data_IF_614440428066
#
_entry.id   IF_614440428066
#
_cell.length_a   1.000
_cell.length_b   1.000
_cell.length_c   1.000
_cell.angle_alpha   90.00
_cell.angle_beta   90.00
_cell.angle_gamma   90.00
#
_symmetry.space_group_name_H-M   'P 1'
#
loop_
_entity.id
_entity.type
_entity.pdbx_description
1 polymer ?
#
# COMPACT_ATOMS: atom_id res chain seq x y z
N UNK A 1 43.63 3.75 -28.02
CA UNK A 1 42.40 4.62 -27.91
C UNK A 1 42.59 5.52 -26.39
N UNK A 2 42.30 6.91 -26.52
CA UNK A 2 42.16 8.01 -25.19
C UNK A 2 40.84 7.86 -24.68
N UNK A 3 41.12 6.72 -23.44
CA UNK A 3 39.62 6.62 -22.63
C UNK A 3 38.53 7.73 -22.27
N UNK A 4 38.04 8.07 -23.09
CA UNK A 4 36.93 9.15 -23.14
C UNK A 4 36.54 9.30 -21.38
N UNK A 5 36.82 10.43 -21.14
CA UNK A 5 36.38 10.46 -19.69
C UNK A 5 35.05 12.04 -19.42
N UNK A 6 34.25 11.85 -18.31
CA UNK A 6 33.22 12.58 -18.16
C UNK A 6 33.15 13.51 -17.23
N UNK A 7 33.05 14.60 -17.29
CA UNK A 7 32.74 15.41 -15.66
C UNK A 7 31.77 15.21 -15.12
N UNK A 8 31.64 15.81 -13.78
CA UNK A 8 30.72 15.76 -12.68
C UNK A 8 29.56 16.92 -13.25
N UNK A 9 29.87 17.80 -14.30
CA UNK A 9 28.51 18.19 -14.71
C UNK A 9 27.78 17.85 -16.04
N UNK A 10 28.59 17.17 -16.98
CA UNK A 10 28.47 16.40 -17.79
C UNK A 10 27.62 15.58 -17.75
N UNK A 11 27.39 15.02 -16.62
CA UNK A 11 26.22 13.68 -15.61
C UNK A 11 24.94 14.12 -16.44
N UNK A 12 24.78 15.34 -15.66
CA UNK A 12 23.40 15.86 -14.98
C UNK A 12 22.74 15.16 -13.89
N UNK A 13 23.03 14.09 -13.77
CA UNK A 13 22.31 13.82 -12.44
C UNK A 13 23.05 14.63 -10.96
N UNK A 14 22.32 14.58 -10.55
CA UNK A 14 22.84 15.20 -8.93
C UNK A 14 23.90 14.57 -8.05
N UNK A 15 23.03 13.06 -7.69
CA UNK A 15 24.14 12.09 -7.33
C UNK A 15 25.10 12.18 -7.51
N UNK A 16 25.28 11.24 -8.86
CA UNK A 16 26.52 11.08 -9.84
C UNK A 16 27.54 11.87 -10.02
N UNK A 17 26.87 13.14 -10.50
CA UNK A 17 27.83 14.49 -10.19
C UNK A 17 28.03 14.54 -8.93
N UNK A 18 27.84 14.74 -7.63
CA UNK A 18 28.22 14.54 -6.49
C UNK A 18 29.40 13.36 -6.83
N UNK A 19 29.01 11.94 -6.47
CA UNK A 19 29.90 11.26 -6.50
C UNK A 19 31.09 11.36 -7.55
N UNK A 20 31.08 12.07 -8.48
CA UNK A 20 32.44 12.46 -9.38
C UNK A 20 33.26 13.55 -9.05
N UNK A 21 32.44 14.21 -8.18
CA UNK A 21 33.38 15.51 -7.71
C UNK A 21 34.30 15.28 -7.03
N UNK A 22 33.23 13.87 -5.83
CA UNK A 22 34.48 13.98 -4.37
C UNK A 22 35.27 12.93 -4.51
N UNK A 23 35.18 11.94 -6.20
CA UNK A 23 36.32 11.12 -6.21
C UNK A 23 37.24 10.87 -7.37
N UNK A 24 36.57 11.75 -8.35
CA UNK A 24 36.52 11.51 -9.48
C UNK A 24 38.58 12.18 -9.81
N UNK A 25 38.83 12.06 -10.84
CA UNK A 25 40.18 12.67 -11.12
C UNK A 25 40.02 13.86 -12.10
N UNK A 26 41.35 14.78 -12.17
CA UNK A 26 41.64 16.21 -12.76
C UNK A 26 42.01 15.83 -14.24
N UNK A 27 40.58 15.67 -15.14
CA UNK A 27 41.00 15.46 -16.15
C UNK A 27 40.18 16.25 -17.41
N UNK A 28 40.76 16.49 -18.72
CA UNK A 28 39.82 16.88 -19.75
C UNK A 28 38.56 16.12 -20.14
N UNK A 29 37.00 17.11 -19.83
CA UNK A 29 36.14 16.29 -20.46
C UNK A 29 35.99 15.81 -21.64
N UNK A 30 35.62 14.83 -22.18
CA UNK A 30 35.18 14.51 -23.45
C UNK A 30 34.11 15.37 -24.30
N UNK A 31 33.25 15.81 -23.17
CA UNK A 31 31.64 15.94 -23.65
C UNK A 31 31.77 18.03 -23.49
N UNK A 32 32.58 18.50 -22.84
CA UNK A 32 32.48 19.58 -22.69
C UNK A 32 33.88 20.45 -22.86
N UNK A 33 35.07 19.88 -23.05
CA UNK A 33 36.54 19.96 -23.24
C UNK A 33 36.78 20.89 -21.74
N UNK A 34 36.39 21.15 -20.81
CA UNK A 34 36.72 21.80 -19.65
C UNK A 34 37.65 21.03 -18.76
N UNK A 35 38.23 21.24 -17.97
CA UNK A 35 39.33 20.62 -17.01
C UNK A 35 38.81 20.50 -15.98
N UNK A 36 38.10 19.53 -15.45
CA UNK A 36 37.34 19.12 -13.94
C UNK A 36 37.65 17.55 -13.60
N UNK A 37 37.00 17.42 -12.04
CA UNK A 37 36.65 15.72 -11.81
C UNK A 37 35.87 15.32 -12.68
N UNK A 38 36.73 14.32 -13.50
CA UNK A 38 36.17 13.13 -14.34
C UNK A 38 36.43 11.77 -14.19
N UNK A 39 35.27 11.08 -14.54
CA UNK A 39 35.32 9.28 -14.63
C UNK A 39 35.74 9.02 -15.81
N UNK A 40 36.20 7.62 -16.29
CA UNK A 40 35.86 7.01 -17.56
C UNK A 40 34.79 7.15 -18.05
N UNK A 41 34.57 7.33 -19.21
CA UNK A 41 32.70 7.09 -19.82
C UNK A 41 32.78 5.30 -19.81
N UNK A 42 33.45 4.73 -19.84
CA UNK A 42 33.04 3.08 -19.44
C UNK A 42 32.98 2.79 -17.91
N UNK A 43 33.17 3.53 -17.13
CA UNK A 43 32.58 3.22 -15.99
C UNK A 43 30.83 3.44 -15.88
N UNK A 44 30.65 4.82 -16.21
CA UNK A 44 29.13 5.08 -16.41
C UNK A 44 28.62 4.35 -17.20
N UNK A 45 28.99 4.24 -18.43
CA UNK A 45 28.08 2.80 -19.16
C UNK A 45 28.16 1.53 -18.17
N UNK A 46 29.12 0.98 -17.20
CA UNK A 46 28.90 -0.40 -16.80
C UNK A 46 27.70 0.14 -15.51
N UNK A 47 27.81 1.15 -14.92
CA UNK A 47 26.87 1.86 -14.26
C UNK A 47 25.30 1.55 -14.95
N UNK A 48 25.40 2.38 -15.70
CA UNK A 48 23.92 2.42 -16.72
C UNK A 48 23.12 1.08 -16.92
N UNK A 49 24.30 0.59 -17.77
CA UNK A 49 23.91 -1.00 -18.04
C UNK A 49 23.27 -2.06 -16.80
N UNK A 50 24.09 -2.24 -15.86
CA UNK A 50 23.79 -2.50 -14.82
C UNK A 50 22.31 -2.41 -14.29
N UNK A 51 21.63 -0.84 -14.43
CA UNK A 51 20.51 -0.12 -13.76
C UNK A 51 19.61 -0.70 -14.79
N UNK A 52 20.04 -0.97 -15.85
CA UNK A 52 18.86 -1.13 -17.58
C UNK A 52 18.54 -2.37 -17.32
N UNK A 53 19.68 -3.69 -17.03
CA UNK A 53 19.49 -4.73 -17.27
C UNK A 53 18.06 -5.40 -15.91
N UNK A 54 18.31 -4.10 -15.08
CA UNK A 54 17.37 -4.53 -13.85
C UNK A 54 15.96 -3.66 -14.02
N UNK A 55 15.87 -2.75 -15.01
CA UNK A 55 14.63 -1.60 -14.69
C UNK A 55 13.83 -2.18 -16.35
N UNK A 56 14.35 -2.59 -16.90
CA UNK A 56 13.80 -2.58 -18.51
C UNK A 56 14.17 -3.89 -19.50
N UNK A 57 13.21 -4.75 -19.60
CA UNK A 57 13.14 -5.51 -20.40
C UNK A 57 12.60 -4.69 -22.26
N UNK A 58 13.01 -6.31 -23.30
CA UNK A 58 12.06 -5.93 -24.31
C UNK A 58 10.94 -5.53 -24.77
N UNK A 59 10.57 -5.08 -25.40
CA UNK A 59 9.05 -4.47 -25.43
C UNK A 59 8.33 -5.88 -26.43
N UNK A 60 6.83 -6.25 -25.98
CA UNK A 60 6.36 -7.35 -26.30
C UNK A 60 5.93 -6.67 -28.01
N UNK A 61 5.41 -7.48 -28.48
CA UNK A 61 5.13 -7.40 -30.15
C UNK A 61 3.43 -7.39 -30.18
N UNK A 62 2.81 -6.62 -30.65
CA UNK A 62 1.38 -6.50 -31.24
C UNK A 62 0.97 -7.04 -32.37
N UNK A 63 0.12 -8.00 -32.21
CA UNK A 63 -0.24 -8.07 -34.01
C UNK A 63 -1.60 -7.24 -33.96
N UNK A 64 -1.60 -6.18 -34.75
CA UNK A 64 -2.73 -5.65 -35.39
C UNK A 64 -2.57 -5.75 -37.12
N UNK A 65 -4.36 -6.39 -37.14
CA UNK A 65 -4.78 -6.91 -38.56
C UNK A 65 -5.36 -5.66 -39.14
N UNK A 66 -4.87 -4.61 -39.75
CA UNK A 66 -4.94 -3.24 -40.73
C UNK A 66 -6.26 -3.92 -42.18
N UNK A 67 -6.76 -4.94 -42.16
CA UNK A 67 -7.70 -5.46 -43.04
C UNK A 67 -6.94 -5.69 -44.21
N UNK A 68 -6.00 -5.59 -44.64
CA UNK A 68 -4.84 -5.62 -45.69
C UNK A 68 -3.40 -5.98 -45.04
N UNK A 69 -3.02 -6.14 -43.95
CA UNK A 69 -1.44 -6.81 -43.44
C UNK A 69 -1.71 -6.51 -42.15
N UNK A 70 -0.50 -8.07 -41.90
CA UNK A 70 -0.54 -7.77 -40.21
C UNK A 70 0.82 -6.97 -40.24
N UNK A 71 0.44 -5.53 -39.27
CA UNK A 71 1.42 -4.52 -38.86
C UNK A 71 1.63 -5.05 -37.55
N UNK A 72 3.34 -5.21 -37.37
CA UNK A 72 3.85 -5.29 -36.07
C UNK A 72 4.39 -4.24 -35.08
N UNK A 73 3.53 -3.84 -33.85
CA UNK A 73 4.56 -3.28 -33.28
C UNK A 73 5.10 -3.66 -32.06
N UNK A 74 5.90 -3.10 -31.79
CA UNK A 74 6.63 -3.13 -30.30
C UNK A 74 6.42 -2.15 -29.22
N UNK A 75 5.73 -2.78 -28.46
CA UNK A 75 5.52 -1.63 -27.67
C UNK A 75 6.20 -1.07 -26.27
N UNK A 76 6.81 -0.12 -26.16
CA UNK A 76 7.52 0.65 -25.38
C UNK A 76 8.54 1.99 -25.96
N UNK A 77 9.66 2.23 -25.57
CA UNK A 77 10.59 3.45 -25.67
C UNK A 77 11.79 2.83 -26.67
N UNK A 78 12.25 3.71 -27.15
CA UNK A 78 13.73 3.76 -27.79
C UNK A 78 15.23 3.64 -26.54
N UNK A 79 15.93 2.88 -26.70
CA UNK A 79 17.33 2.93 -25.72
C UNK A 79 17.43 4.08 -25.07
N UNK A 80 17.60 5.52 -26.23
CA UNK A 80 18.09 6.48 -25.57
C UNK A 80 16.77 7.22 -24.53
N UNK A 81 15.76 7.06 -24.39
CA UNK A 81 14.68 7.64 -23.93
C UNK A 81 14.79 7.22 -22.26
N UNK A 82 15.36 5.81 -22.62
CA UNK A 82 15.31 5.26 -20.81
C UNK A 82 17.22 5.40 -20.28
N UNK A 83 18.45 5.88 -21.35
CA UNK A 83 19.28 6.34 -20.75
C UNK A 83 19.23 7.62 -20.67
N UNK A 84 18.04 8.22 -21.11
CA UNK A 84 17.71 9.86 -20.47
C UNK A 84 17.00 9.69 -19.41
N UNK A 85 16.21 8.54 -19.03
CA UNK A 85 15.14 8.53 -17.77
C UNK A 85 16.19 8.49 -16.87
N UNK A 86 17.24 7.50 -16.62
CA UNK A 86 18.37 7.45 -15.89
C UNK A 86 19.03 8.57 -15.25
N UNK A 87 19.27 9.59 -16.16
CA UNK A 87 19.93 11.02 -16.11
C UNK A 87 19.42 11.37 -15.73
N UNK A 88 18.06 11.39 -15.53
CA UNK A 88 16.36 12.65 -15.73
C UNK A 88 16.81 13.95 -16.17
N UNK A 89 17.31 13.84 -17.31
CA UNK A 89 17.86 14.24 -18.57
C UNK A 89 16.63 13.88 -20.22
N UNK A 90 16.84 14.96 -21.05
CA UNK A 90 16.37 14.51 -22.39
C UNK A 90 17.52 14.13 -23.33
N UNK A 91 16.87 13.04 -24.32
CA UNK A 91 17.26 12.56 -24.90
C UNK A 91 18.41 12.32 -25.53
N UNK A 92 18.29 13.90 -26.13
CA UNK A 92 19.57 14.52 -27.10
C UNK A 92 20.57 15.08 -26.05
N UNK A 93 20.77 14.68 -24.85
CA UNK A 93 21.89 15.33 -23.68
C UNK A 93 23.20 14.17 -24.55
N UNK A 94 23.81 15.21 -24.69
CA UNK A 94 25.79 14.60 -25.37
C UNK A 94 25.93 13.25 -24.56
N UNK A 95 25.84 13.29 -23.25
CA UNK A 95 26.02 12.02 -22.33
C UNK A 95 24.82 11.02 -22.60
N UNK A 96 23.59 11.28 -23.16
CA UNK A 96 22.76 10.00 -23.24
C UNK A 96 23.33 9.46 -24.48
N UNK A 97 23.86 10.34 -25.81
CA UNK A 97 24.42 9.73 -26.75
C UNK A 97 25.67 9.03 -27.02
N UNK A 98 26.70 9.37 -26.30
CA UNK A 98 27.94 8.89 -25.59
C UNK A 98 27.72 7.44 -24.95
N UNK A 99 26.83 7.33 -23.77
CA UNK A 99 26.42 5.67 -23.16
C UNK A 99 26.14 5.39 -24.03
N UNK A 100 24.97 5.50 -24.80
CA UNK A 100 23.99 4.76 -26.08
C UNK A 100 25.52 3.95 -27.20
N UNK A 101 26.32 4.70 -27.15
CA UNK A 101 26.98 4.14 -28.39
C UNK A 101 28.05 3.33 -27.85
N UNK A 102 28.32 3.05 -25.86
CA UNK A 102 29.03 2.69 -26.00
C UNK A 102 28.30 1.08 -25.00
N UNK A 103 26.69 1.09 -25.48
CA UNK A 103 25.79 -0.47 -24.55
C UNK A 103 25.77 -1.35 -26.27
N UNK A 104 26.52 -1.73 -26.47
CA UNK A 104 26.48 -2.74 -27.33
C UNK A 104 25.35 -4.19 -26.71
N UNK A 105 25.35 -4.25 -25.61
CA UNK A 105 24.30 -5.37 -25.66
C UNK A 105 22.53 -4.82 -25.84
N UNK A 106 22.37 -3.82 -25.91
CA UNK A 106 21.15 -3.22 -26.24
C UNK A 106 21.24 -2.60 -28.06
N UNK A 107 19.68 -3.24 -28.72
CA UNK A 107 20.22 -3.53 -30.29
C UNK A 107 19.04 -2.10 -30.83
N UNK A 108 20.22 -1.00 -31.56
CA UNK A 108 18.98 -0.80 -32.30
C UNK A 108 17.66 -1.01 -32.94
N UNK A 109 16.64 0.27 -33.19
CA UNK A 109 14.95 -0.39 -33.55
C UNK A 109 14.27 -0.99 -32.77
N UNK A 110 14.85 -1.59 -31.49
CA UNK A 110 13.95 -2.36 -30.15
C UNK A 110 13.62 -1.11 -29.72
N UNK A 111 12.10 -1.47 -29.33
CA UNK A 111 12.27 -0.73 -27.99
C UNK A 111 11.74 -1.91 -26.50
N UNK A 112 12.00 -1.03 -25.84
CA UNK A 112 12.14 -1.38 -24.64
C UNK A 112 10.90 -0.94 -23.64
N UNK A 113 10.47 -1.66 -23.01
CA UNK A 113 9.51 -1.53 -21.62
C UNK A 113 10.20 -1.43 -20.12
N UNK A 114 9.25 -0.33 -19.64
CA UNK A 114 9.64 -1.40 -18.01
C UNK A 114 9.14 -2.26 -17.46
N UNK A 115 10.15 -2.93 -16.60
CA UNK A 115 9.46 -4.45 -15.77
C UNK A 115 8.70 -3.98 -15.04
N UNK A 116 7.50 -4.14 -15.30
CA UNK A 116 6.15 -4.36 -14.90
C UNK A 116 6.06 -5.23 -13.75
N UNK A 117 7.13 -5.75 -13.28
CA UNK A 117 6.95 -6.52 -12.29
C UNK A 117 7.84 -6.00 -10.62
N UNK A 118 6.85 -5.56 -9.53
CA UNK A 118 7.06 -6.29 -8.08
C UNK A 118 8.45 -7.03 -8.71
N UNK A 119 9.44 -6.60 -8.22
CA UNK A 119 10.66 -7.41 -7.80
C UNK A 119 10.62 -8.94 -7.37
N UNK A 120 11.09 -9.81 -7.96
CA UNK A 120 10.66 -11.17 -7.65
C UNK A 120 10.85 -11.50 -6.52
N UNK A 121 12.11 -11.36 -6.05
CA UNK A 121 12.67 -11.27 -4.59
C UNK A 121 11.66 -10.93 -3.89
N UNK A 122 10.68 -9.99 -3.84
CA UNK A 122 9.60 -8.99 -2.67
C UNK A 122 8.65 -10.25 -2.93
N UNK A 123 8.50 -10.62 -4.49
CA UNK A 123 6.91 -11.56 -4.55
C UNK A 123 7.19 -12.55 -3.93
N UNK A 124 8.55 -13.62 -4.15
CA UNK A 124 8.45 -14.57 -3.41
C UNK A 124 9.00 -14.15 -1.65
N UNK A 125 9.20 -13.54 -1.04
CA UNK A 125 9.01 -12.98 -0.19
C UNK A 125 7.77 -12.99 0.70
N UNK A 126 6.92 -12.44 -0.32
CA UNK A 126 5.41 -11.90 0.14
C UNK A 126 4.59 -13.57 0.24
N UNK A 127 5.21 -14.17 -1.12
CA UNK A 127 5.04 -15.72 -0.76
C UNK A 127 4.90 -16.40 0.57
N UNK A 128 6.34 -16.17 1.06
CA UNK A 128 7.15 -16.83 2.04
C UNK A 128 6.19 -16.69 3.23
N UNK A 129 6.03 -15.16 3.56
CA UNK A 129 5.42 -14.79 4.52
C UNK A 129 3.65 -15.28 4.73
N UNK A 130 3.13 -15.22 3.27
CA UNK A 130 1.73 -15.11 3.86
C UNK A 130 1.45 -17.43 3.86
N UNK A 131 2.45 -18.25 3.40
CA UNK A 131 3.04 -19.25 3.69
C UNK A 131 3.31 -19.44 4.80
N UNK A 132 4.18 -18.98 5.91
CA UNK A 132 4.77 -18.40 7.01
C UNK A 132 3.52 -18.64 7.50
N UNK A 133 2.40 -17.71 7.55
CA UNK A 133 1.26 -17.16 8.32
C UNK A 133 0.62 -18.24 8.93
N UNK A 134 -0.40 -18.66 7.09
CA UNK A 134 -0.83 -20.18 6.95
C UNK A 134 -0.55 -21.10 7.28
N UNK A 135 0.26 -21.99 7.41
CA UNK A 135 1.49 -23.42 7.80
C UNK A 135 2.29 -23.28 8.21
N UNK A 136 3.04 -22.30 8.80
CA UNK A 136 4.45 -21.99 9.10
C UNK A 136 4.49 -21.64 11.36
N UNK A 137 5.30 -21.26 11.15
CA UNK A 137 5.44 -20.35 13.29
C UNK A 137 4.71 -19.13 13.01
N UNK A 138 3.45 -19.15 13.92
CA UNK A 138 3.09 -17.73 13.36
C UNK A 138 3.20 -16.70 14.48
N UNK A 139 3.62 -16.91 15.59
CA UNK A 139 3.95 -16.08 17.03
C UNK A 139 5.46 -15.79 17.08
N UNK A 140 5.77 -16.88 16.85
CA UNK A 140 7.46 -16.49 16.67
C UNK A 140 8.13 -16.34 15.45
N UNK A 141 7.85 -15.99 14.66
CA UNK A 141 8.26 -15.53 12.80
C UNK A 141 9.40 -14.27 12.90
N UNK A 142 10.53 -14.74 12.97
CA UNK A 142 11.13 -13.67 12.53
C UNK A 142 11.82 -13.16 11.23
N UNK A 143 11.23 -14.27 10.25
CA UNK A 143 11.15 -13.82 9.01
C UNK A 143 9.90 -12.57 8.59
N UNK A 144 8.91 -13.53 8.86
CA UNK A 144 7.93 -12.23 8.48
C UNK A 144 8.14 -11.13 9.81
N UNK A 145 8.70 -10.90 10.54
CA UNK A 145 9.18 -9.66 11.69
C UNK A 145 10.01 -8.89 10.60
N UNK A 146 10.75 -9.32 10.19
CA UNK A 146 12.20 -8.71 9.23
C UNK A 146 11.45 -8.22 7.88
N UNK A 147 10.44 -8.81 7.39
CA UNK A 147 9.97 -8.56 5.89
C UNK A 147 8.91 -7.52 6.40
N UNK A 148 8.15 -7.38 7.38
CA UNK A 148 7.33 -6.22 8.24
C UNK A 148 7.96 -5.21 8.24
N UNK A 149 9.59 -5.26 9.30
CA UNK A 149 10.19 -4.38 9.64
C UNK A 149 10.75 -3.60 8.18
N UNK A 150 11.21 -4.31 7.11
CA UNK A 150 11.69 -3.46 5.75
C UNK A 150 10.80 -2.93 5.21
N UNK A 151 9.54 -3.78 5.18
CA UNK A 151 8.55 -3.60 4.85
C UNK A 151 7.47 -1.55 4.98
N UNK A 152 7.97 -1.47 5.72
CA UNK A 152 7.18 -0.61 7.21
C UNK A 152 8.30 0.56 7.60
N UNK A 153 9.84 0.44 7.17
CA UNK A 153 10.72 0.90 7.98
C UNK A 153 10.91 2.15 7.26
N UNK A 154 11.00 3.49 8.45
CA UNK A 154 10.82 4.68 7.59
C UNK A 154 9.21 5.79 7.35
N UNK A 155 8.56 4.35 7.42
CA UNK A 155 7.21 5.41 7.41
C UNK A 155 6.81 6.75 7.63
N UNK A 156 7.58 6.98 8.88
CA UNK A 156 7.74 8.29 9.40
C UNK A 156 8.41 9.55 8.47
N UNK A 157 9.01 8.80 7.42
CA UNK A 157 9.42 9.99 6.38
C UNK A 157 9.22 10.23 5.48
N UNK A 158 8.06 9.20 5.30
CA UNK A 158 6.67 9.90 4.45
C UNK A 158 5.26 10.20 4.55
N UNK A 159 5.84 10.93 5.86
CA UNK A 159 5.45 12.27 6.48
C UNK A 159 5.77 13.53 6.39
N UNK A 160 5.31 13.95 4.74
CA UNK A 160 5.90 15.57 4.35
C UNK A 160 4.62 16.45 6.07
N UNK A 161 5.03 16.98 6.54
CA UNK A 161 4.58 17.37 7.61
C UNK A 161 3.45 18.52 7.37
N UNK A 162 3.16 18.97 6.00
CA UNK A 162 2.12 19.47 5.37
C UNK A 162 1.80 19.23 4.19
N UNK A 163 1.93 17.92 3.39
CA UNK A 163 1.63 17.56 2.03
C UNK A 163 0.28 16.48 2.24
N UNK A 164 -0.50 16.71 1.33
CA UNK A 164 -1.87 16.20 1.11
C UNK A 164 -1.40 14.72 0.66
N UNK A 165 -0.08 14.24 0.62
CA UNK A 165 0.19 12.99 -0.24
C UNK A 165 1.03 12.04 1.33
N UNK A 166 1.35 12.80 2.31
CA UNK A 166 1.29 12.11 3.55
C UNK A 166 0.51 10.61 3.67
N UNK A 167 1.71 9.34 3.38
CA UNK A 167 0.73 8.06 3.86
C UNK A 167 0.29 7.79 5.17
N UNK A 168 1.41 8.03 6.51
CA UNK A 168 0.91 7.92 7.69
C UNK A 168 0.37 9.50 7.78
N UNK A 169 -1.09 9.70 8.27
CA UNK A 169 -1.76 10.84 8.31
C UNK A 169 -2.26 11.01 10.17
N UNK A 170 -1.86 11.95 10.17
CA UNK A 170 -2.27 12.77 11.76
C UNK A 170 -3.66 13.29 11.61
N UNK A 171 -4.74 12.42 12.24
CA UNK A 171 -5.71 13.12 12.32
C UNK A 171 -6.14 13.92 13.58
N UNK A 172 -6.25 14.77 13.77
CA UNK A 172 -6.48 15.69 15.07
C UNK A 172 -8.28 15.87 15.08
N UNK A 173 -8.11 16.25 16.48
CA UNK A 173 -9.77 16.53 17.05
C UNK A 173 -10.58 17.30 16.03
N UNK A 174 -9.39 18.70 15.66
CA UNK A 174 -10.20 19.70 14.96
C UNK A 174 -10.13 19.32 13.27
N UNK A 175 -9.67 18.36 13.18
CA UNK A 175 -9.39 18.17 11.56
C UNK A 175 -9.66 16.74 11.32
N UNK A 176 -9.74 16.53 11.90
CA UNK A 176 -10.34 15.24 11.83
C UNK A 176 -12.14 15.05 10.95
N UNK A 177 -12.08 13.82 9.95
CA UNK A 177 -13.65 13.68 8.92
C UNK A 177 -14.19 13.42 10.21
N UNK A 178 -15.96 13.24 10.53
CA UNK A 178 -16.74 12.73 10.70
C UNK A 178 -16.34 10.95 10.47
N UNK A 179 -16.48 10.37 11.48
CA UNK A 179 -16.28 8.84 11.45
C UNK A 179 -17.41 8.22 11.63
N UNK A 180 -18.09 7.41 10.69
CA UNK A 180 -19.69 6.61 10.70
C UNK A 180 -19.10 5.78 11.29
N UNK A 181 -19.93 4.79 12.04
CA UNK A 181 -20.58 3.50 12.15
C UNK A 181 -21.70 2.84 12.62
N UNK A 182 -22.04 1.72 11.69
CA UNK A 182 -23.49 1.14 11.55
C UNK A 182 -23.80 -0.41 12.48
N UNK A 183 -24.77 -0.69 12.57
CA UNK A 183 -25.05 -2.12 12.66
C UNK A 183 -26.73 -2.24 12.31
N UNK A 184 -26.34 -3.55 11.81
CA UNK A 184 -27.61 -4.09 11.33
C UNK A 184 -28.07 -4.73 12.45
N UNK A 185 -29.55 -4.39 12.48
CA UNK A 185 -30.73 -4.37 13.43
C UNK A 185 -31.56 -5.87 13.23
N UNK A 186 -31.15 -7.44 13.33
CA UNK A 186 -31.99 -7.80 12.78
C UNK A 186 -32.80 -8.82 13.49
N UNK A 187 -32.68 -8.77 14.66
CA UNK A 187 -33.29 -8.92 16.40
C UNK A 187 -34.51 -8.35 16.43
N UNK A 188 -35.68 -8.41 17.10
CA UNK A 188 -36.44 -7.73 17.48
C UNK A 188 -35.83 -6.94 18.94
N UNK A 189 -36.06 -5.41 19.32
CA UNK A 189 -35.65 -4.36 20.29
C UNK A 189 -34.10 -4.26 20.11
N UNK A 190 -33.37 -4.65 18.71
CA UNK A 190 -31.55 -4.09 18.51
C UNK A 190 -31.64 -2.31 18.17
N UNK A 191 -32.91 -2.12 18.09
CA UNK A 191 -32.88 -0.54 17.88
C UNK A 191 -32.81 0.15 18.90
N UNK A 192 -34.23 -0.43 20.10
CA UNK A 192 -33.99 0.16 21.24
C UNK A 192 -33.19 -0.05 22.23
N UNK A 193 -31.89 -0.57 21.91
CA UNK A 193 -31.06 -0.72 22.63
C UNK A 193 -29.70 -0.30 22.38
N UNK A 194 -29.68 0.09 21.11
CA UNK A 194 -29.12 1.07 20.47
C UNK A 194 -29.68 2.55 21.22
N UNK A 195 -30.35 2.79 20.83
CA UNK A 195 -31.35 3.75 21.05
C UNK A 195 -30.97 4.17 22.69
N UNK A 196 -31.32 3.44 23.67
CA UNK A 196 -30.76 3.46 24.88
C UNK A 196 -29.58 3.24 25.54
N UNK A 197 -28.58 3.62 24.41
CA UNK A 197 -26.80 3.47 24.66
C UNK A 197 -25.86 3.39 23.31
N UNK A 198 -26.28 4.41 22.44
CA UNK A 198 -25.85 4.64 21.41
C UNK A 198 -23.83 4.32 21.45
N UNK A 199 -23.50 5.29 21.91
CA UNK A 199 -22.22 5.09 22.20
C UNK A 199 -21.29 4.09 22.88
N UNK A 200 -22.17 2.69 23.34
CA UNK A 200 -21.80 1.28 24.03
C UNK A 200 -22.23 0.30 22.79
N UNK A 201 -23.27 0.95 22.56
CA UNK A 201 -23.54 -0.28 20.82
C UNK A 201 -23.07 -0.17 19.53
N UNK A 202 -22.92 0.87 19.48
CA UNK A 202 -22.08 1.17 17.72
C UNK A 202 -20.74 1.48 18.39
N UNK A 203 -20.23 1.84 19.35
CA UNK A 203 -18.28 1.50 19.88
C UNK A 203 -18.01 0.20 19.44
N UNK A 204 -16.51 0.32 19.96
CA UNK A 204 -15.84 -0.90 20.21
C UNK A 204 -16.58 -2.06 21.01
N UNK A 205 -16.84 -3.28 19.85
CA UNK A 205 -17.21 -4.29 20.94
C UNK A 205 -16.42 -4.99 22.24
N UNK A 206 -16.49 -5.20 23.26
CA UNK A 206 -16.01 -5.28 24.47
C UNK A 206 -15.31 -6.72 24.00
N UNK A 207 -14.05 -6.92 24.75
CA UNK A 207 -13.47 -8.36 24.39
C UNK A 207 -13.84 -9.59 24.24
N UNK A 208 -14.89 -10.03 25.14
CA UNK A 208 -15.71 -11.10 24.92
C UNK A 208 -16.52 -11.43 23.92
N UNK A 209 -16.86 -10.07 23.18
CA UNK A 209 -17.70 -10.00 22.22
C UNK A 209 -16.90 -9.66 20.85
N UNK A 210 -15.75 -9.16 21.00
CA UNK A 210 -14.61 -8.99 20.06
C UNK A 210 -14.78 -11.06 18.74
N UNK A 211 -15.87 -10.65 17.11
CA UNK A 211 -15.52 -11.42 16.42
C UNK A 211 -14.21 -11.20 16.02
N UNK A 212 -13.85 -12.12 15.13
CA UNK A 212 -12.77 -12.01 13.83
C UNK A 212 -13.26 -11.16 12.83
N UNK A 213 -12.64 -10.35 12.23
CA UNK A 213 -12.36 -9.64 11.42
C UNK A 213 -10.79 -9.15 10.58
N UNK A 214 -10.57 -8.32 9.76
CA UNK A 214 -9.49 -8.40 8.48
C UNK A 214 -8.34 -7.68 9.39
N UNK A 215 -9.19 -6.68 10.14
CA UNK A 215 -7.11 -6.20 10.91
C UNK A 215 -7.44 -6.31 12.53
N UNK A 216 -8.27 -7.38 12.76
CA UNK A 216 -8.26 -7.89 14.49
C UNK A 216 -8.59 -9.65 14.28
N UNK A 217 -8.00 -10.12 15.15
CA UNK A 217 -8.45 -11.58 15.58
C UNK A 217 -9.68 -11.64 16.57
N UNK A 218 -10.34 -12.87 16.52
CA UNK A 218 -11.31 -13.05 17.73
C UNK A 218 -10.86 -12.80 19.06
N UNK A 219 -11.28 -11.78 19.88
CA UNK A 219 -10.87 -11.21 21.58
C UNK A 219 -10.24 -10.42 21.31
N UNK A 220 -9.64 -9.80 20.13
CA UNK A 220 -9.24 -8.13 20.03
C UNK A 220 -10.12 -7.25 19.62
N UNK A 221 -10.63 -6.44 20.21
CA UNK A 221 -11.71 -5.65 19.97
C UNK A 221 -10.57 -4.04 18.61
N UNK A 222 -11.39 -4.14 17.64
CA UNK A 222 -11.52 -2.95 17.05
C UNK A 222 -12.58 -2.05 16.50
N UNK A 223 -12.13 -0.97 16.19
CA UNK A 223 -13.49 -0.11 15.57
C UNK A 223 -13.48 -0.38 13.81
N UNK A 224 -14.37 -0.62 13.83
CA UNK A 224 -14.89 -0.81 12.01
C UNK A 224 -15.57 0.88 11.78
N UNK A 225 -15.44 1.90 11.17
CA UNK A 225 -16.18 3.08 9.87
C UNK A 225 -15.72 3.41 8.69
N UNK A 226 -16.55 4.36 8.83
CA UNK A 226 -16.41 4.67 7.21
C UNK A 226 -16.46 6.33 7.30
N UNK A 227 -15.63 7.26 6.08
CA UNK A 227 -15.54 8.27 6.27
C UNK A 227 -16.81 9.25 5.74
N UNK A 228 -17.29 8.36 5.03
CA UNK A 228 -19.42 8.19 4.74
C UNK A 228 -20.01 7.30 4.68
N UNK A 229 -21.20 8.01 5.42
CA UNK A 229 -22.82 7.35 6.25
C UNK A 229 -22.69 5.97 5.11
N UNK A 230 -22.71 6.04 4.02
CA UNK A 230 -23.55 5.35 3.01
C UNK A 230 -22.35 4.29 2.55
N UNK A 231 -20.96 4.38 2.76
CA UNK A 231 -19.93 3.52 3.02
C UNK A 231 -20.28 2.13 4.22
N UNK A 232 -20.65 3.05 5.31
CA UNK A 232 -20.71 1.89 6.58
C UNK A 232 -22.03 1.40 6.36
N UNK A 233 -22.89 1.75 5.34
CA UNK A 233 -24.05 0.63 5.26
C UNK A 233 -23.70 0.02 4.05
N UNK A 234 -23.30 0.36 3.11
CA UNK A 234 -22.54 -0.84 2.39
C UNK A 234 -21.94 -1.92 2.32
N UNK A 235 -20.62 -1.33 3.32
CA UNK A 235 -19.93 -2.60 3.78
C UNK A 235 -20.88 -3.69 4.79
N UNK A 236 -21.90 -3.33 5.51
CA UNK A 236 -22.88 -4.45 5.93
C UNK A 236 -23.37 -5.42 5.41
N UNK A 237 -23.33 -4.84 3.94
CA UNK A 237 -24.48 -5.62 2.96
C UNK A 237 -25.55 -6.43 3.21
N UNK A 238 -26.41 -5.45 3.75
CA UNK A 238 -27.91 -5.54 4.61
C UNK A 238 -29.00 -5.91 3.43
N UNK A 239 -29.87 -7.42 3.71
CA UNK A 239 -31.04 -7.43 2.57
C UNK A 239 -31.82 -6.42 2.40
N UNK A 240 -32.45 -6.19 1.22
CA UNK A 240 -33.77 -5.52 1.21
C UNK A 240 -34.61 -5.95 2.26
N UNK A 241 -35.16 -4.85 2.75
CA UNK A 241 -36.00 -4.88 4.08
C UNK A 241 -35.36 -4.76 5.04
N UNK A 242 -34.07 -5.30 5.25
CA UNK A 242 -33.20 -5.34 6.47
C UNK A 242 -33.32 -3.75 6.93
N UNK A 243 -33.04 -3.74 8.56
CA UNK A 243 -33.00 -2.30 9.27
C UNK A 243 -31.52 -2.33 9.61
N UNK A 244 -30.87 -1.00 9.46
CA UNK A 244 -29.49 -0.79 9.89
C UNK A 244 -29.50 0.78 10.54
N UNK A 245 -28.70 0.87 11.80
CA UNK A 245 -28.46 1.91 12.57
C UNK A 245 -27.21 2.24 12.25
N UNK A 246 -27.06 3.50 12.29
CA UNK A 246 -25.83 4.50 11.85
C UNK A 246 -25.93 5.23 12.73
N UNK A 247 -24.76 6.19 13.54
CA UNK A 247 -23.97 6.93 14.29
C UNK A 247 -22.66 7.79 13.85
N UNK A 248 -22.80 8.53 14.01
CA UNK A 248 -21.48 10.06 14.32
C UNK A 248 -20.41 9.85 15.05
N UNK A 249 -19.20 9.39 14.96
CA UNK A 249 -18.05 9.48 15.86
C UNK A 249 -16.92 10.67 15.47
N UNK A 250 -16.66 10.72 16.62
CA UNK A 250 -15.21 12.05 16.58
C UNK A 250 -14.27 11.42 17.44
N UNK A 251 -12.93 11.99 17.29
CA UNK A 251 -12.26 12.07 17.53
C UNK A 251 -11.79 13.02 18.58
N UNK A 252 -11.32 12.41 19.77
CA UNK A 252 -10.60 14.11 20.92
C UNK A 252 -9.61 14.24 21.15
N UNK A 253 -8.60 13.09 20.81
CA UNK A 253 -7.06 13.26 20.68
C UNK A 253 -6.39 12.55 19.44
N UNK A 254 -5.35 13.13 18.96
CA UNK A 254 -4.57 12.70 17.48
C UNK A 254 -4.61 11.22 17.38
N UNK A 255 -5.12 10.91 16.52
CA UNK A 255 -4.42 9.61 16.30
C UNK A 255 -3.66 9.48 15.20
N UNK A 256 -2.64 8.21 14.31
CA UNK A 256 -2.05 8.36 13.67
C UNK A 256 -2.56 7.23 12.77
N UNK A 257 -2.69 7.08 11.43
CA UNK A 257 -3.41 6.25 10.58
C UNK A 257 -2.69 5.84 9.16
N UNK A 258 -2.41 4.80 9.00
CA UNK A 258 -1.75 4.15 7.71
C UNK A 258 -2.70 4.42 6.81
N UNK A 259 -2.97 5.62 5.91
CA UNK A 259 -3.56 5.71 4.58
C UNK A 259 -3.06 4.74 3.43
N UNK A 260 -4.01 3.61 2.98
CA UNK A 260 -3.54 2.84 2.04
C UNK A 260 -3.96 3.93 0.84
N UNK A 261 -5.03 4.08 0.64
CA UNK A 261 -5.63 5.12 -0.51
C UNK A 261 -4.58 5.30 -1.08
N UNK A 262 -3.97 6.57 -0.05
CA UNK A 262 -2.33 7.32 -0.36
C UNK A 262 -1.22 6.63 -1.15
N UNK A 263 -1.66 5.44 -0.83
CA UNK A 263 0.02 4.36 -1.08
C UNK A 263 -0.21 4.93 -3.24
N UNK A 264 -1.30 4.72 -3.38
CA UNK A 264 -1.59 4.84 -5.10
C UNK A 264 -0.80 5.94 -5.72
N UNK A 265 -1.25 7.10 -4.66
CA UNK A 265 -1.01 8.72 -4.72
C UNK A 265 0.30 9.56 -4.50
N UNK A 266 0.50 8.84 -3.90
CA UNK A 266 1.83 9.10 -2.56
C UNK A 266 3.34 9.49 -3.78
N UNK A 267 3.31 11.03 -3.68
CA UNK A 267 4.38 11.71 -4.44
C UNK A 267 5.57 11.06 -3.78
N UNK A 268 6.80 10.81 -3.79
CA UNK A 268 7.65 9.69 -2.97
C UNK A 268 8.55 11.15 -2.23
N UNK A 269 8.66 12.66 -2.35
CA UNK A 269 9.41 12.94 -2.33
C UNK A 269 10.15 13.54 -3.81
N UNK A 270 11.38 14.37 -3.75
CA UNK A 270 11.87 14.11 -5.08
C UNK A 270 12.83 12.64 -5.69
N UNK A 271 12.38 12.47 -7.05
CA UNK A 271 12.86 10.77 -7.45
C UNK A 271 14.39 10.99 -6.85
N UNK A 272 14.47 9.66 -6.35
CA UNK A 272 15.85 8.96 -6.16
C UNK A 272 17.07 9.22 -7.41
N UNK A 273 17.51 9.19 -7.29
CA UNK A 273 18.77 8.91 -8.56
C UNK A 273 19.05 7.57 -8.69
N UNK A 274 19.02 6.84 -9.59
CA UNK A 274 19.33 5.70 -10.38
C UNK A 274 20.27 5.12 -9.45
N UNK A 275 21.40 6.33 -9.26
CA UNK A 275 22.85 5.83 -9.07
C UNK A 275 22.84 5.77 -7.55
N UNK A 276 21.94 6.52 -6.91
CA UNK A 276 21.59 6.17 -5.32
C UNK A 276 21.41 4.54 -5.36
N UNK A 277 22.69 3.84 -4.44
CA UNK A 277 22.40 2.11 -4.60
C UNK A 277 21.01 1.51 -3.73
N UNK A 278 20.44 2.47 -2.70
CA UNK A 278 19.21 2.32 -2.17
C UNK A 278 17.56 2.62 -3.22
N UNK A 279 18.15 3.14 -4.10
CA UNK A 279 17.13 3.13 -5.62
C UNK A 279 15.92 1.59 -5.76
N UNK A 280 16.79 1.17 -5.92
CA UNK A 280 15.71 -0.51 -6.23
C UNK A 280 15.21 -1.17 -5.25
N UNK A 281 15.84 -0.61 -3.86
CA UNK A 281 15.35 -1.09 -2.76
C UNK A 281 14.22 -0.21 -2.51
N UNK A 282 14.07 1.12 -2.46
CA UNK A 282 13.08 1.51 -2.31
C UNK A 282 11.91 1.51 -2.95
N UNK A 283 12.32 1.68 -3.96
CA UNK A 283 10.99 1.33 -5.54
C UNK A 283 10.45 0.51 -5.35
N UNK A 284 11.34 -0.69 -5.19
CA UNK A 284 10.69 -2.10 -5.41
C UNK A 284 9.71 -1.98 -3.72
N UNK A 285 9.89 -1.40 -2.35
CA UNK A 285 8.88 -1.45 -1.58
C UNK A 285 7.78 -0.90 -1.89
N UNK A 286 8.26 0.84 -2.75
CA UNK A 286 6.90 1.50 -3.14
C UNK A 286 5.89 0.48 -3.77
N UNK A 287 6.02 -0.04 -5.08
CA UNK A 287 5.81 -0.66 -5.60
C UNK A 287 4.87 -2.18 -4.96
N UNK A 288 5.29 -2.51 -3.92
CA UNK A 288 4.69 -3.38 -2.96
C UNK A 288 3.83 -3.21 -2.29
N UNK A 289 3.77 -1.88 -1.83
CA UNK A 289 3.02 -0.94 -0.94
C UNK A 289 1.84 -0.83 -1.77
N UNK A 290 1.80 -0.42 -3.29
CA UNK A 290 0.83 0.13 -4.19
C UNK A 290 0.34 -1.58 -4.42
N UNK A 291 0.53 -2.57 -4.50
CA UNK A 291 -0.04 -3.90 -4.54
C UNK A 291 -0.38 -4.51 -3.19
N UNK A 292 -0.09 -3.87 -1.77
CA UNK A 292 -0.45 -4.24 -0.99
C UNK A 292 -1.98 -3.44 -0.39
N UNK A 293 -2.19 -2.55 -1.03
CA UNK A 293 -3.43 -1.75 -0.89
C UNK A 293 -4.03 -2.50 -1.22
N UNK A 294 -4.07 -2.73 -2.54
CA UNK A 294 -5.01 -3.87 -3.77
C UNK A 294 -5.46 -4.81 -2.86
N UNK A 295 -4.36 -5.52 -2.02
CA UNK A 295 -4.77 -6.94 -1.78
C UNK A 295 -5.43 -6.79 -0.54
N UNK A 296 -5.29 -5.89 0.46
CA UNK A 296 -6.05 -5.31 1.64
C UNK A 296 -7.45 -4.86 1.25
N UNK A 297 -8.08 -4.09 -0.43
CA UNK A 297 -9.52 -3.67 -0.24
C UNK A 297 -9.98 -5.06 -0.86
N UNK A 298 -9.18 -6.23 -1.25
CA UNK A 298 -9.48 -6.99 -2.02
C UNK A 298 -11.29 -7.89 -1.01
N UNK A 299 -12.33 -8.26 -1.44
CA UNK A 299 -13.12 -9.06 -0.79
C UNK A 299 -13.27 -10.08 -0.10
N UNK A 300 -12.71 -10.73 0.81
CA UNK A 300 -12.88 -12.03 1.15
C UNK A 300 -13.84 -12.64 1.21
N UNK A 301 -14.41 -13.46 0.61
CA UNK A 301 -15.55 -14.18 0.72
C UNK A 301 -16.06 -15.32 1.90
N UNK A 302 -17.43 -14.91 2.39
CA UNK A 302 -17.69 -15.59 3.27
C UNK A 302 -17.04 -17.43 3.46
N UNK A 303 -16.54 -17.74 4.46
CA UNK A 303 -15.69 -18.89 4.85
C UNK A 303 -14.45 -19.36 4.36
N UNK A 304 -14.05 -18.16 3.88
CA UNK A 304 -12.18 -18.00 3.72
C UNK A 304 -11.90 -17.29 4.56
N UNK A 305 -12.47 -17.08 5.96
CA UNK A 305 -11.84 -16.41 6.86
C UNK A 305 -9.98 -16.25 7.41
N UNK A 306 -10.03 -17.38 6.97
CA UNK A 306 -8.01 -17.74 6.58
C UNK A 306 -7.44 -16.92 6.00
N UNK A 307 -8.21 -16.13 5.31
CA UNK A 307 -7.20 -15.30 4.47
C UNK A 307 -7.02 -13.69 5.52
N UNK A 308 -7.87 -13.88 6.54
CA UNK A 308 -7.93 -11.92 7.45
C UNK A 308 -6.00 -12.81 8.02
N UNK A 309 -5.37 -13.86 8.33
CA UNK A 309 -3.99 -13.52 8.91
C UNK A 309 -3.35 -13.17 8.88
N UNK A 310 -3.14 -12.59 7.66
CA UNK A 310 -1.99 -11.93 6.56
C UNK A 310 -2.56 -10.56 7.18
N UNK A 311 -3.58 -10.07 7.04
CA UNK A 311 -4.39 -8.62 7.21
C UNK A 311 -3.80 -8.34 9.02
N UNK A 312 -4.28 -9.40 9.87
CA UNK A 312 -4.43 -9.58 11.25
C UNK A 312 -3.17 -9.53 11.80
N UNK A 313 -1.85 -10.35 11.08
CA UNK A 313 -0.78 -9.75 11.66
C UNK A 313 0.21 -8.54 11.15
N UNK A 314 -0.25 -7.79 9.81
CA UNK A 314 0.10 -6.90 10.07
C UNK A 314 -0.75 -5.85 10.58
N UNK A 315 -2.16 -5.63 10.75
CA UNK A 315 -2.30 -4.87 11.76
C UNK A 315 -2.05 -5.16 13.64
N UNK A 316 -1.89 -5.86 13.80
CA UNK A 316 -0.95 -5.88 15.34
C UNK A 316 0.49 -5.55 14.91
N UNK A 317 1.22 -5.68 13.96
CA UNK A 317 2.75 -5.00 13.65
C UNK A 317 2.71 -3.79 13.66
N UNK A 318 1.30 -3.35 13.07
CA UNK A 318 1.60 -1.66 13.13
C UNK A 318 1.50 -1.08 14.66
N UNK A 319 0.57 -2.00 14.91
CA UNK A 319 -0.49 -1.60 16.62
C UNK A 319 1.05 -1.79 17.66
N UNK A 320 2.01 -2.43 17.31
CA UNK A 320 2.74 -3.12 18.62
C UNK A 320 4.42 -2.68 18.09
N UNK A 321 4.71 -2.84 16.96
CA UNK A 321 6.42 -3.05 16.41
C UNK A 321 6.54 -1.59 15.37
N UNK A 322 5.71 -1.43 14.34
CA UNK A 322 6.21 -0.02 13.93
C UNK A 322 6.55 1.54 14.57
N UNK A 323 7.32 2.05 14.50
CA UNK A 323 7.94 3.74 15.05
C UNK A 323 7.55 4.70 13.92
N UNK A 324 6.82 5.98 14.64
CA UNK A 324 6.23 5.63 15.08
C UNK A 324 5.14 4.76 15.13
N UNK A 325 4.21 4.54 16.63
CA UNK A 325 3.18 3.82 16.78
C UNK A 325 2.11 3.78 15.89
N UNK A 326 1.21 3.32 15.21
CA UNK A 326 0.11 3.28 14.28
C UNK A 326 -0.86 3.33 15.37
N UNK A 327 -2.16 4.00 15.32
CA UNK A 327 -3.43 3.94 16.27
C UNK A 327 -4.56 2.90 14.88
N UNK A 328 -4.25 3.33 13.69
CA UNK A 328 -5.11 2.69 12.72
C UNK A 328 -4.66 2.58 11.11
N UNK A 329 -6.29 2.45 10.38
CA UNK A 329 -5.31 2.24 8.99
C UNK A 329 -6.89 2.70 8.23
N UNK A 330 -6.69 3.44 7.08
CA UNK A 330 -7.81 4.02 6.14
C UNK A 330 -7.51 3.12 4.74
N UNK A 331 -8.53 2.24 4.12
CA UNK A 331 -8.43 2.01 2.71
C UNK A 331 -9.50 2.10 2.03
N UNK A 332 -9.89 1.88 0.50
CA UNK A 332 -10.51 2.30 0.01
C UNK A 332 -11.92 1.24 -0.23
N UNK A 333 -12.99 1.60 -0.23
CA UNK A 333 -14.47 0.98 -0.18
C UNK A 333 -14.34 -0.12 -1.20
N UNK A 334 -14.67 -1.05 -1.36
CA UNK A 334 -15.16 -1.62 -3.05
C UNK A 334 -16.36 -2.10 -2.84
N UNK A 335 -17.03 -1.60 -2.02
CA UNK A 335 -18.67 -2.07 -1.97
C UNK A 335 -18.93 -0.38 -2.21
N UNK A 336 -18.44 0.76 -2.53
CA UNK A 336 -19.09 2.25 -2.80
C UNK A 336 -17.91 2.87 -2.95
N UNK A 337 -18.26 3.64 -4.55
CA UNK A 337 -16.98 4.25 -5.44
C UNK A 337 -16.51 5.52 -4.35
N UNK A 338 -15.30 5.74 -4.49
CA UNK A 338 -15.10 7.01 -3.59
C UNK A 338 -15.39 6.66 -2.01
N UNK A 339 -15.45 5.62 -1.28
CA UNK A 339 -15.71 5.30 0.06
C UNK A 339 -14.39 5.04 0.60
N UNK A 340 -14.58 6.05 1.80
CA UNK A 340 -13.00 5.28 2.49
C UNK A 340 -13.92 4.94 3.86
N UNK A 341 -12.59 3.62 4.07
CA UNK A 341 -12.87 2.87 5.54
C UNK A 341 -12.13 3.16 6.34
N UNK A 342 -12.30 3.26 7.45
CA UNK A 342 -11.38 3.78 8.75
C UNK A 342 -11.18 2.42 9.84
N UNK A 343 -10.33 1.69 10.09
CA UNK A 343 -10.15 0.82 11.33
C UNK A 343 -8.99 1.51 12.67
N UNK A 344 -9.97 2.04 13.86
CA UNK A 344 -8.76 2.34 15.12
C UNK A 344 -8.67 0.60 15.52
N UNK A 345 -7.08 0.88 15.81
CA UNK A 345 -7.09 -0.21 16.97
C UNK A 345 -7.62 -0.09 18.38
N UNK A 346 -7.46 -1.74 19.03
CA UNK A 346 -7.81 -1.84 20.25
C UNK A 346 -7.66 -0.40 21.27
N UNK A 347 -6.40 -0.27 21.29
CA UNK A 347 -5.63 0.70 22.07
C UNK A 347 -6.36 2.20 22.04
N UNK A 348 -6.55 2.75 21.11
CA UNK A 348 -7.04 4.01 21.03
C UNK A 348 -8.57 4.03 21.28
N UNK A 349 -9.26 2.83 20.09
CA UNK A 349 -11.18 2.49 20.24
C UNK A 349 -11.43 2.37 21.77
N UNK A 350 -10.97 1.15 22.99
CA UNK A 350 -11.31 0.89 23.55
C UNK A 350 -11.13 1.51 25.04
N UNK A 351 -12.14 0.99 25.77
CA UNK A 351 -11.68 1.42 27.01
C UNK A 351 -11.21 0.41 28.04
N UNK A 352 -10.15 0.99 28.88
CA UNK A 352 -9.73 -0.40 29.94
C UNK A 352 -10.32 -0.50 30.65
N UNK A 353 -10.59 -2.21 30.34
CA UNK A 353 -11.55 -2.86 31.37
C UNK A 353 -10.53 -3.33 32.31
N UNK A 354 -10.86 -3.89 33.16
CA UNK A 354 -11.01 -4.65 34.78
C UNK A 354 -10.26 -6.14 34.38
N UNK A 355 -9.08 -6.78 34.42
CA UNK A 355 -9.16 -7.92 34.46
C UNK A 355 -9.38 -8.84 35.28
N UNK A 356 -10.35 -9.91 35.04
CA UNK A 356 -11.46 -10.93 36.44
C UNK A 356 -10.21 -11.95 35.86
N UNK A 357 -9.72 -12.74 36.68
CA UNK A 357 -8.97 -14.59 36.21
C UNK A 357 -9.10 -15.20 37.58
N UNK A 358 -9.39 -16.40 37.51
CA UNK A 358 -9.65 -17.49 38.21
C UNK A 358 -8.45 -18.28 38.18
N UNK A 359 -7.84 -19.05 39.87
CA UNK A 359 -6.99 -19.46 39.90
C UNK A 359 -7.69 -20.39 40.98
N UNK A 360 -6.86 -22.03 41.20
CA UNK A 360 -7.42 -22.45 41.85
C UNK A 360 -7.70 -22.01 43.47
N UNK A 361 -8.80 -21.85 44.05
CA UNK A 361 -9.45 -21.39 45.38
C UNK A 361 -9.69 -20.07 45.45
N UNK A 362 -9.99 -19.10 44.21
CA UNK A 362 -9.64 -17.77 44.27
C UNK A 362 -10.30 -17.30 43.06
N UNK A 363 -10.77 -15.94 43.00
CA UNK A 363 -11.36 -14.81 42.08
C UNK A 363 -10.35 -13.94 42.38
N UNK A 364 -9.15 -13.30 41.38
CA UNK A 364 -8.41 -12.44 41.43
C UNK A 364 -9.14 -11.40 40.13
N UNK A 365 -9.31 -10.43 40.92
CA UNK A 365 -9.48 -8.69 40.06
C UNK A 365 -8.34 -8.16 40.10
N UNK A 366 -7.58 -7.54 38.93
CA UNK A 366 -6.50 -6.72 38.65
C UNK A 366 -7.63 -5.17 37.99
N UNK A 367 -7.76 -4.38 38.72
CA UNK A 367 -7.51 -2.79 38.31
C UNK A 367 -7.72 -3.12 36.57
N UNK A 368 -8.94 -2.17 36.18
CA UNK A 368 -7.59 -1.67 34.68
C UNK A 368 -6.91 -1.01 34.93
N UNK A 369 -5.75 -1.82 33.85
CA UNK A 369 -4.62 -0.70 33.50
C UNK A 369 -4.51 0.69 33.41
N UNK A 370 -4.10 1.51 33.91
CA UNK A 370 -3.94 2.80 33.36
C UNK A 370 -3.87 2.88 32.13
N UNK A 371 -4.71 3.39 31.61
CA UNK A 371 -4.62 3.48 29.98
C UNK A 371 -5.10 4.61 29.95
N UNK A 372 -4.98 5.25 28.56
CA UNK A 372 -5.67 6.41 28.02
C UNK A 372 -7.05 5.58 27.93
N UNK A 373 -8.06 6.81 27.74
CA UNK A 373 -9.39 7.36 27.61
C UNK A 373 -9.09 6.56 26.48
N UNK A 374 -10.22 6.15 25.72
CA UNK A 374 -10.83 5.94 23.78
C UNK A 374 -10.60 7.57 23.56
N UNK A 375 -9.48 7.51 22.74
CA UNK A 375 -9.54 8.55 21.65
C UNK A 375 -10.43 8.75 20.62
N UNK A 376 -11.54 8.16 20.43
CA UNK A 376 -13.23 8.39 19.74
C UNK A 376 -13.75 8.33 20.47
N UNK A 377 -14.97 9.33 20.61
CA UNK A 377 -16.50 9.60 21.49
C UNK A 377 -17.77 9.06 20.18
N UNK A 378 -18.64 9.42 20.69
CA UNK A 378 -19.96 9.13 20.06
C UNK A 378 -20.18 10.34 19.94
N UNK A 379 -20.92 10.63 18.73
CA UNK A 379 -21.89 12.32 19.11
C UNK A 379 -22.80 12.53 19.16
N UNK A 380 -23.82 12.79 19.93
CA UNK A 380 -25.04 12.86 20.37
C UNK A 380 -25.93 13.47 19.19
N UNK A 381 -27.24 12.62 19.15
CA UNK A 381 -28.00 13.24 17.84
C UNK A 381 -27.58 12.62 16.71
N UNK A 382 -26.41 12.18 16.31
CA UNK A 382 -26.20 11.71 15.24
C UNK A 382 -26.94 10.34 14.65
N UNK A 383 -27.95 9.81 15.77
CA UNK A 383 -28.35 8.43 14.98
C UNK A 383 -29.35 8.49 14.29
N UNK A 384 -29.27 8.05 13.45
CA UNK A 384 -30.17 7.55 11.73
C UNK A 384 -30.65 6.12 11.77
N UNK A 385 -31.78 6.17 11.76
CA UNK A 385 -32.48 4.26 11.09
C UNK A 385 -32.50 4.64 9.55
N UNK A 386 -32.41 3.62 9.11
CA UNK A 386 -32.11 2.91 7.95
C UNK A 386 -33.17 1.89 7.11
N UNK A 387 -33.64 1.93 6.64
CA UNK A 387 -34.51 0.95 6.08
C UNK A 387 -33.67 0.70 4.39
N UNK A 388 -33.61 -0.76 4.45
CA UNK A 388 -33.02 -1.05 3.03
C UNK A 388 -33.94 -0.85 2.34
N UNK A 389 -34.25 -0.20 1.18
CA UNK A 389 -35.18 -0.56 0.13
C UNK A 389 -35.18 -1.27 -1.20
N UNK A 390 -33.60 -1.01 -1.87
CA UNK A 390 -33.22 -1.58 -2.49
C UNK A 390 -31.81 -1.89 -2.68
N UNK A 391 -31.69 -3.18 -3.84
CA UNK A 391 -29.97 -2.80 -4.05
C UNK A 391 -29.79 -3.07 -4.92
N UNK A 392 -28.37 -2.11 -5.91
CA UNK A 392 -28.10 -2.04 -7.24
C UNK A 392 -26.91 -3.35 -7.51
N UNK A 393 -27.05 -3.62 -8.71
CA UNK A 393 -26.05 -5.40 -9.18
C UNK A 393 -25.55 -4.50 -10.36
N UNK A 394 -24.89 -4.37 -10.41
CA UNK A 394 -23.82 -4.54 -11.76
C UNK A 394 -23.48 -5.65 -12.44
N UNK A 395 -23.38 -6.40 -12.92
CA UNK A 395 -22.67 -7.79 -13.02
C UNK A 395 -22.31 -7.67 -14.98
N UNK A 396 -21.25 -8.02 -14.60
CA UNK A 396 -20.14 -8.65 -16.41
C UNK A 396 -20.80 -9.41 -16.41
N UNK A 397 -21.70 -9.92 -17.00
CA UNK A 397 -22.43 -11.00 -17.86
C UNK A 397 -22.03 -11.37 -19.08
N UNK A 398 -21.61 -12.70 -18.79
CA UNK A 398 -20.62 -13.25 -19.93
C UNK A 398 -21.52 -14.87 -20.33
N UNK A 399 -22.13 -14.96 -21.71
CA UNK A 399 -22.18 -16.12 -22.13
C UNK A 399 -21.72 -17.45 -21.55
N UNK A 400 -21.58 -18.74 -20.86
CA UNK A 400 -21.10 -19.52 -21.09
C UNK A 400 -21.38 -20.41 -21.92
N UNK A 401 -20.32 -21.05 -22.79
CA UNK A 401 -20.79 -22.18 -23.71
C UNK A 401 -20.63 -23.54 -23.57
N UNK A 402 -21.99 -24.06 -23.10
CA UNK A 402 -22.06 -25.55 -23.19
C UNK A 402 -21.38 -26.14 -24.26
N UNK A 403 -20.78 -27.39 -23.37
CA UNK A 403 -19.43 -28.39 -24.52
C UNK A 403 -18.23 -27.66 -25.29
N UNK A 404 -17.51 -25.74 -24.29
CA UNK A 404 -16.27 -26.10 -25.38
C UNK A 404 -15.46 -26.31 -24.19
N UNK A 405 -14.90 -27.53 -24.28
CA UNK A 405 -13.66 -27.97 -23.73
C UNK A 405 -12.32 -27.22 -24.37
N UNK A 406 -12.17 -26.13 -23.90
CA UNK A 406 -11.46 -25.29 -24.72
C UNK A 406 -10.28 -24.77 -22.71
N UNK A 407 -9.10 -24.29 -22.70
CA UNK A 407 -9.32 -24.16 -21.24
C UNK A 407 -9.43 -22.76 -20.46
N UNK A 408 -10.45 -22.67 -19.88
CA UNK A 408 -11.09 -21.53 -18.52
C UNK A 408 -9.46 -21.04 -19.17
N UNK A 409 -9.20 -20.21 -19.56
CA UNK A 409 -7.70 -18.99 -20.01
C UNK A 409 -8.20 -18.88 -18.39
N UNK A 410 -7.35 -18.56 -17.32
CA UNK A 410 -7.21 -18.56 -15.72
C UNK A 410 -7.96 -17.05 -15.92
N UNK A 411 -8.72 -16.61 -15.40
CA UNK A 411 -9.30 -15.78 -14.83
C UNK A 411 -8.37 -15.30 -13.50
N UNK A 412 -7.81 -14.11 -14.22
CA UNK A 412 -6.88 -13.51 -12.88
C UNK A 412 -7.27 -13.21 -12.17
N UNK A 413 -6.93 -14.07 -10.70
CA UNK A 413 -7.14 -13.94 -9.38
C UNK A 413 -6.53 -12.47 -9.16
N UNK A 414 -7.15 -11.41 -9.09
CA UNK A 414 -6.64 -10.15 -8.57
C UNK A 414 -7.04 -10.31 -7.43
#
# INVERSE_FOLDING_TARGET
>A
MLQETVCYECVVDPYLGGEIRDSGASAVCSLCDSNRQCVPLSEIVTLVKAILDRYICEGEFDFRWNGVESEQYQYGNPLDFWVGEVFGCDNVEPIVTAVCSELASYSDGVTYSRVSAMPNDIRFQWGEFQEGMKHGNRFFNDNAKAFLDWLFDDLGEYCAPLSEHAVVRVLTADNAPPIYRARTCLASGSVDEILANPARNLGAPPKARAGEGRMNPAGVPAFYGALERLTCIAELRPPVGGTVVSGEFRLNKDVRVLDFTRLEEADPGPMLSFFDPAFFAKEGRREFLRYLHGEITLPVLPGLERDYLTTQVIAEYLATHCKPRIDGVMFSSVQQDCGTNIVLFSHVACTAESMTFRFNGGMGLRGAKASDAPRIEYVPGSLIYHKIRGLVYDPSDEPLRENSLGPLTEMHEF
#
